data_IF_420076025884
#
_entry.id   IF_420076025884
#
_cell.length_a   1.000
_cell.length_b   1.000
_cell.length_c   1.000
_cell.angle_alpha   90.00
_cell.angle_beta   90.00
_cell.angle_gamma   90.00
#
_symmetry.space_group_name_H-M   'P 1'
#
loop_
_entity.id
_entity.type
_entity.pdbx_description
1 polymer ?
#
# COMPACT_ATOMS: atom_id res chain seq x y z
N UNK A 1 33.95 -6.51 -8.91
CA UNK A 1 33.68 -7.30 -7.42
C UNK A 1 32.16 -6.22 -6.87
N UNK A 2 31.32 -6.28 -7.32
CA UNK A 2 30.11 -6.09 -7.27
C UNK A 2 29.26 -7.07 -7.79
N UNK A 3 29.30 -8.20 -6.91
CA UNK A 3 27.79 -9.66 -6.96
C UNK A 3 27.90 -10.48 -6.01
N UNK A 4 28.64 -10.38 -5.16
CA UNK A 4 28.87 -11.07 -3.85
C UNK A 4 27.66 -10.92 -2.51
N UNK A 5 27.50 -9.92 -2.03
CA UNK A 5 27.23 -9.28 -1.03
C UNK A 5 25.25 -9.46 -1.28
N UNK A 6 24.60 -9.52 -2.59
CA UNK A 6 23.08 -9.65 -2.26
C UNK A 6 22.23 -11.19 -2.05
N UNK A 7 23.57 -12.40 -1.57
CA UNK A 7 23.41 -13.80 -1.10
C UNK A 7 23.60 -13.36 0.15
N UNK A 8 23.54 -12.65 1.15
CA UNK A 8 23.56 -12.44 2.49
C UNK A 8 21.98 -12.11 3.31
N UNK A 9 20.94 -11.62 2.98
CA UNK A 9 19.87 -11.52 3.40
C UNK A 9 19.20 -12.68 3.29
N UNK A 10 19.57 -13.37 2.38
CA UNK A 10 18.22 -14.45 1.72
C UNK A 10 18.80 -15.68 2.75
N UNK A 11 19.77 -15.90 3.46
CA UNK A 11 20.28 -17.39 4.13
C UNK A 11 19.01 -17.16 5.61
N UNK A 12 19.01 -15.49 6.84
CA UNK A 12 18.11 -15.58 7.22
C UNK A 12 16.78 -15.53 7.30
N UNK A 13 16.08 -15.58 5.86
CA UNK A 13 14.61 -15.62 6.02
C UNK A 13 14.49 -16.89 5.64
N UNK A 14 15.10 -17.71 4.99
CA UNK A 14 14.69 -19.37 5.15
C UNK A 14 15.42 -20.46 6.55
N UNK A 15 14.79 -19.72 7.79
CA UNK A 15 14.68 -20.79 8.38
C UNK A 15 13.71 -22.33 8.23
N UNK A 16 14.10 -23.32 8.05
CA UNK A 16 13.64 -24.28 7.97
C UNK A 16 12.31 -24.45 8.95
N UNK A 17 12.59 -24.12 10.37
CA UNK A 17 11.74 -24.39 11.37
C UNK A 17 10.72 -23.30 11.49
N UNK A 18 10.98 -22.05 10.64
CA UNK A 18 9.79 -21.42 10.79
C UNK A 18 9.29 -20.83 8.87
N UNK A 19 9.56 -21.92 8.23
CA UNK A 19 9.16 -21.85 7.09
C UNK A 19 7.70 -21.55 7.16
N UNK A 20 6.93 -19.87 7.05
CA UNK A 20 5.86 -19.73 7.02
C UNK A 20 5.39 -18.75 5.45
N UNK A 21 4.43 -19.54 4.99
CA UNK A 21 4.17 -18.65 3.89
C UNK A 21 3.26 -17.44 3.95
N UNK A 22 3.32 -16.10 2.65
CA UNK A 22 2.57 -14.87 3.11
C UNK A 22 2.74 -14.57 4.78
N UNK A 23 3.59 -14.18 5.20
CA UNK A 23 3.84 -13.56 6.68
C UNK A 23 3.50 -11.91 6.54
N UNK A 24 2.81 -11.45 7.01
CA UNK A 24 2.23 -10.28 7.52
C UNK A 24 3.16 -9.70 8.52
N UNK A 25 2.99 -8.41 8.30
CA UNK A 25 3.85 -7.52 9.32
C UNK A 25 2.44 -6.92 10.22
N UNK A 26 2.99 -6.63 11.42
CA UNK A 26 1.92 -6.15 12.37
C UNK A 26 2.12 -4.69 12.32
N UNK A 27 1.00 -3.86 11.91
CA UNK A 27 1.61 -2.42 11.86
C UNK A 27 0.20 -1.35 12.53
N UNK A 28 0.50 -0.07 12.84
CA UNK A 28 -0.73 0.31 12.91
C UNK A 28 -0.67 2.10 13.16
N UNK A 29 -1.47 3.05 13.29
CA UNK A 29 -1.81 4.37 12.62
C UNK A 29 -2.23 4.75 14.21
N UNK A 30 -2.18 6.00 14.50
CA UNK A 30 -2.24 6.98 15.73
C UNK A 30 -3.92 7.40 14.55
N UNK A 31 -5.03 7.46 15.67
CA UNK A 31 -6.18 8.34 15.00
C UNK A 31 -6.61 8.92 16.76
N UNK A 32 -6.38 10.35 16.92
CA UNK A 32 -6.21 11.20 18.06
C UNK A 32 -8.19 11.34 18.08
N UNK A 33 -8.68 11.46 19.45
CA UNK A 33 -9.71 11.92 19.52
C UNK A 33 -10.15 13.48 19.48
N UNK A 34 -9.29 14.01 20.41
CA UNK A 34 -9.14 15.42 20.31
C UNK A 34 -8.12 16.32 19.47
N UNK A 35 -7.78 15.60 18.52
CA UNK A 35 -6.44 16.48 17.95
C UNK A 35 -7.11 15.91 16.20
N UNK A 36 -5.88 17.44 15.17
CA UNK A 36 -6.52 17.81 14.02
C UNK A 36 -5.81 16.52 13.03
N UNK A 37 -4.87 16.24 13.48
CA UNK A 37 -3.94 14.87 12.57
C UNK A 37 -4.37 13.93 12.62
N UNK A 38 -5.23 12.93 12.07
CA UNK A 38 -5.38 11.43 11.81
C UNK A 38 -4.30 10.81 10.51
N UNK A 39 -3.60 10.10 11.35
CA UNK A 39 -2.39 9.36 10.50
C UNK A 39 -3.10 8.13 9.96
N UNK A 40 -3.76 7.42 10.09
CA UNK A 40 -4.51 6.68 9.69
C UNK A 40 -5.73 6.69 8.77
N UNK A 41 -6.00 8.15 8.13
CA UNK A 41 -6.50 8.85 6.86
C UNK A 41 -5.94 9.82 6.21
N UNK A 42 -4.86 9.20 6.00
CA UNK A 42 -3.82 10.68 5.08
C UNK A 42 -4.45 10.73 3.86
N UNK A 43 -5.31 11.34 3.37
CA UNK A 43 -5.36 11.89 2.41
C UNK A 43 -4.06 12.60 2.00
N UNK A 44 -2.76 11.92 1.66
CA UNK A 44 -0.92 12.78 2.12
C UNK A 44 -0.71 12.46 1.24
N UNK A 45 -0.94 11.48 -0.17
CA UNK A 45 -0.16 11.07 -0.92
C UNK A 45 -1.58 10.87 -2.52
N UNK A 46 -2.03 12.29 -2.78
CA UNK A 46 -3.08 12.23 -4.01
C UNK A 46 -3.84 13.95 -3.76
N UNK A 47 -3.16 14.62 -4.15
CA UNK A 47 -3.22 16.01 -4.91
C UNK A 47 -4.75 16.72 -4.15
N UNK A 48 -4.32 17.13 -2.94
CA UNK A 48 -5.49 18.87 -2.49
C UNK A 48 -6.39 17.92 -2.24
N UNK A 49 -7.07 17.55 -0.85
CA UNK A 49 -8.27 17.24 -0.66
C UNK A 49 -9.26 18.16 -1.59
N UNK A 50 -10.26 18.30 -2.25
CA UNK A 50 -11.00 19.40 -2.82
C UNK A 50 -11.48 19.77 -2.22
N UNK A 51 -11.93 20.06 -0.66
CA UNK A 51 -11.94 21.19 0.24
C UNK A 51 -10.34 21.75 0.31
N UNK A 52 -8.99 21.60 0.56
CA UNK A 52 -7.77 22.20 0.25
C UNK A 52 -7.27 23.15 -0.90
N UNK A 53 -7.74 22.09 -2.10
CA UNK A 53 -7.49 22.25 -3.57
C UNK A 53 -8.42 23.58 -3.81
N UNK A 54 -9.37 23.61 -3.97
CA UNK A 54 -10.64 24.82 -3.68
C UNK A 54 -10.21 25.79 -2.72
N UNK A 55 -10.14 25.59 -1.61
CA UNK A 55 -9.84 27.22 -0.84
C UNK A 55 -8.34 27.67 -0.69
N UNK A 56 -6.68 27.15 -1.57
CA UNK A 56 -6.06 27.22 -1.64
C UNK A 56 -5.94 28.86 -2.95
N UNK A 57 -6.96 28.51 -3.84
CA UNK A 57 -7.61 29.30 -4.86
C UNK A 57 -8.30 30.52 -4.36
N UNK A 58 -8.80 30.58 -3.29
CA UNK A 58 -10.24 31.16 -3.05
C UNK A 58 -9.42 32.52 -2.29
N UNK A 59 -8.35 32.32 -1.84
CA UNK A 59 -7.51 33.83 -0.56
C UNK A 59 -8.14 33.73 0.31
N UNK A 60 -7.26 34.05 1.58
CA UNK A 60 -7.92 34.40 2.92
C UNK A 60 -7.48 33.44 3.42
N UNK A 61 -8.01 33.46 5.24
CA UNK A 61 -7.13 32.46 6.36
C UNK A 61 -7.49 30.87 5.88
N UNK A 62 -8.00 30.35 5.34
CA UNK A 62 -8.59 29.53 5.23
C UNK A 62 -7.34 28.85 4.10
N UNK A 63 -7.02 29.62 2.83
CA UNK A 63 -5.65 28.83 2.03
C UNK A 63 -4.38 28.74 2.65
N UNK A 64 -4.35 29.67 3.79
CA UNK A 64 -3.13 29.01 4.80
C UNK A 64 -3.09 27.79 5.29
N UNK A 65 -4.55 27.60 5.92
CA UNK A 65 -4.37 26.47 6.26
C UNK A 65 -4.35 25.74 5.49
N UNK A 66 -5.21 25.15 4.28
CA UNK A 66 -5.06 24.67 3.22
C UNK A 66 -3.51 23.79 2.91
N UNK A 67 -2.23 24.93 2.86
CA UNK A 67 -1.11 24.59 2.50
C UNK A 67 -0.67 24.46 3.67
N UNK A 68 -0.71 24.42 5.09
CA UNK A 68 0.43 24.08 6.40
C UNK A 68 -0.18 22.82 6.56
N UNK A 69 -1.48 22.09 6.49
CA UNK A 69 -1.91 20.67 6.57
C UNK A 69 -1.07 19.74 6.31
N UNK A 70 -0.82 19.51 4.68
CA UNK A 70 0.25 18.62 4.30
C UNK A 70 1.78 18.65 5.17
N UNK A 71 2.00 19.65 5.59
CA UNK A 71 3.21 19.94 6.41
C UNK A 71 3.16 18.99 7.44
N UNK A 72 1.90 19.67 9.10
CA UNK A 72 1.84 19.12 9.86
C UNK A 72 2.04 17.10 9.96
N UNK A 73 1.36 16.55 8.91
CA UNK A 73 1.26 15.48 8.75
C UNK A 73 2.48 14.86 8.67
N UNK A 74 3.41 15.49 7.77
CA UNK A 74 4.82 15.52 7.50
C UNK A 74 5.85 15.20 8.98
N UNK A 75 5.44 16.33 10.16
CA UNK A 75 6.31 15.93 11.29
C UNK A 75 5.54 15.26 12.40
N UNK A 76 3.96 15.15 12.54
CA UNK A 76 3.24 14.60 13.53
C UNK A 76 2.92 13.01 13.33
N UNK A 77 2.92 12.65 12.13
CA UNK A 77 2.97 10.91 11.75
C UNK A 77 5.01 10.25 11.59
N UNK A 78 4.46 9.47 12.01
CA UNK A 78 5.98 8.66 11.86
C UNK A 78 5.77 7.48 10.12
N UNK A 79 7.19 8.09 10.20
CA UNK A 79 7.32 6.99 8.78
C UNK A 79 6.77 5.30 8.30
N UNK A 80 6.72 4.71 9.84
CA UNK A 80 5.68 3.86 9.61
C UNK A 80 4.17 3.73 9.51
N UNK A 81 3.37 4.86 10.01
CA UNK A 81 2.59 5.61 9.86
C UNK A 81 2.03 5.78 8.45
N UNK A 82 2.78 6.67 7.38
CA UNK A 82 2.98 6.89 6.47
C UNK A 82 3.08 6.29 5.43
N UNK A 83 4.16 4.85 6.06
CA UNK A 83 4.15 3.93 5.06
C UNK A 83 2.38 3.45 5.04
N UNK A 84 1.87 2.63 6.44
CA UNK A 84 1.04 1.89 6.28
C UNK A 84 0.17 2.65 5.42
N UNK A 85 -0.22 3.76 5.74
CA UNK A 85 -1.18 4.38 4.57
C UNK A 85 -1.39 4.47 3.38
N UNK A 86 -0.40 4.42 2.53
CA UNK A 86 0.00 3.72 1.32
C UNK A 86 -0.21 2.11 1.26
N UNK A 87 0.53 1.47 2.01
CA UNK A 87 0.21 0.20 1.96
C UNK A 87 -1.43 -0.26 1.92
N UNK A 88 -1.92 0.54 2.56
CA UNK A 88 -3.57 0.23 3.19
C UNK A 88 -4.29 0.88 2.07
N UNK A 89 -4.05 2.05 1.03
CA UNK A 89 -4.51 2.25 -0.03
C UNK A 89 -4.51 2.01 -1.21
N UNK A 90 -3.05 1.28 -1.30
CA UNK A 90 -2.56 0.22 -2.43
C UNK A 90 -3.68 -1.45 -1.78
N UNK A 91 -4.56 -0.95 -0.86
CA UNK A 91 -5.58 -2.31 -0.77
C UNK A 91 -4.57 -3.34 0.13
N UNK A 92 -3.28 -3.41 0.33
CA UNK A 92 -2.35 -4.20 1.15
C UNK A 92 -2.54 -5.10 2.18
N UNK A 93 -3.29 -4.14 3.09
CA UNK A 93 -3.72 -4.44 4.15
C UNK A 93 -4.65 -4.98 4.83
N UNK A 94 -5.26 -6.07 5.80
CA UNK A 94 -5.97 -6.18 6.44
C UNK A 94 -6.00 -5.12 7.62
N UNK A 95 -7.29 -5.10 8.37
CA UNK A 95 -7.66 -4.45 9.21
C UNK A 95 -8.47 -5.31 10.54
N UNK A 96 -7.16 -4.77 11.47
CA UNK A 96 -7.24 -5.97 12.51
C UNK A 96 -8.37 -5.54 13.83
N UNK A 97 -8.23 -4.31 14.07
CA UNK A 97 -9.19 -3.61 14.94
C UNK A 97 -8.68 -2.50 16.01
N UNK A 98 -9.51 -1.66 16.86
CA UNK A 98 -8.86 -0.50 17.57
C UNK A 98 -8.62 -0.56 18.85
N UNK A 99 -7.58 0.00 19.33
CA UNK A 99 -7.23 -0.46 21.16
C UNK A 99 -6.74 1.18 21.48
N UNK A 100 -7.30 1.47 22.70
CA UNK A 100 -6.90 3.07 23.05
C UNK A 100 -5.39 2.73 23.17
N UNK A 101 -4.46 3.74 23.00
CA UNK A 101 -2.95 3.64 23.29
C UNK A 101 -2.99 4.40 24.43
N UNK A 102 -3.51 5.56 24.75
CA UNK A 102 -3.32 6.66 26.30
C UNK A 102 -5.25 6.72 26.88
N UNK A 103 -4.84 6.55 27.63
CA UNK A 103 -5.95 6.32 28.79
C UNK A 103 -5.65 7.42 30.02
N UNK A 104 -6.87 8.65 30.34
CA UNK A 104 -6.54 9.59 30.96
C UNK A 104 -7.65 9.34 31.99
N UNK A 105 -7.69 9.42 33.24
CA UNK A 105 -8.90 9.45 33.89
C UNK A 105 -9.76 8.30 33.56
N UNK A 106 -9.65 7.04 33.67
CA UNK A 106 -10.60 6.07 32.90
C UNK A 106 -11.41 6.16 31.54
N UNK A 107 -11.02 8.16 30.92
CA UNK A 107 -11.34 8.31 29.40
C UNK A 107 -9.82 7.91 28.44
N UNK A 108 -10.53 6.82 27.02
CA UNK A 108 -9.84 7.41 26.10
C UNK A 108 -9.32 8.36 25.84
N UNK A 109 -7.74 9.09 25.51
CA UNK A 109 -7.46 10.14 24.96
C UNK A 109 -7.13 9.58 23.11
N UNK A 110 -5.93 8.61 23.22
CA UNK A 110 -5.52 8.26 21.93
C UNK A 110 -6.35 6.98 22.05
N UNK A 111 -6.47 6.77 20.67
CA UNK A 111 -7.04 5.51 19.66
C UNK A 111 -5.74 5.15 18.86
N UNK A 112 -5.53 3.63 18.99
CA UNK A 112 -4.34 3.28 17.87
C UNK A 112 -5.43 2.59 17.22
N UNK A 113 -5.13 2.02 16.04
CA UNK A 113 -5.90 0.94 14.47
C UNK A 113 -4.71 0.03 14.50
N UNK A 114 -5.14 -1.08 14.61
CA UNK A 114 -4.03 -1.90 14.13
C UNK A 114 -4.16 -2.48 12.56
N UNK A 115 -3.43 -3.30 12.12
CA UNK A 115 -3.31 -3.69 10.80
C UNK A 115 -2.41 -4.73 10.42
N UNK A 116 -2.71 -6.18 9.90
CA UNK A 116 -1.72 -6.64 8.78
C UNK A 116 -1.56 -6.71 7.53
N UNK A 117 -0.27 -6.12 7.43
CA UNK A 117 0.06 -5.69 5.79
C UNK A 117 0.63 -6.45 5.46
N UNK A 118 0.20 -7.08 4.10
CA UNK A 118 1.34 -8.08 3.39
C UNK A 118 1.80 -7.14 2.06
N UNK A 119 2.83 -8.49 1.39
CA UNK A 119 3.53 -7.72 0.25
C UNK A 119 3.32 -7.57 -1.05
N UNK A 120 1.67 -7.93 -1.04
CA UNK A 120 0.65 -8.25 -2.12
C UNK A 120 -0.21 -8.19 -1.91
N UNK A 121 -1.56 -7.58 -2.53
CA UNK A 121 -3.12 -7.74 -2.31
C UNK A 121 -3.21 -9.75 -2.89
N UNK A 122 -2.46 -10.06 -3.56
CA UNK A 122 -2.44 -11.86 -3.31
C UNK A 122 -2.74 -12.47 -2.02
N UNK A 123 -1.27 -12.21 -1.44
CA UNK A 123 -1.16 -12.63 -0.28
C UNK A 123 -1.69 -12.16 1.07
N UNK A 124 -2.27 -10.80 0.77
CA UNK A 124 -3.55 -10.81 1.79
C UNK A 124 -5.19 -11.89 1.59
N UNK A 125 -5.40 -11.41 0.38
CA UNK A 125 -6.46 -12.04 0.02
C UNK A 125 -6.42 -13.77 0.53
N UNK A 126 -5.17 -14.61 -0.09
CA UNK A 126 -5.18 -15.57 0.71
C UNK A 126 -4.52 -15.86 2.51
N UNK A 127 -4.61 -14.76 2.77
CA UNK A 127 -4.23 -15.02 4.29
C UNK A 127 -6.10 -14.59 4.71
N UNK A 128 -6.43 -13.72 4.34
CA UNK A 128 -7.97 -13.60 4.81
C UNK A 128 -8.86 -14.56 4.31
N UNK A 129 -9.60 -15.15 3.41
CA UNK A 129 -9.42 -16.46 2.68
C UNK A 129 -8.88 -17.70 3.66
N UNK A 130 -7.95 -17.89 3.28
CA UNK A 130 -7.07 -19.16 3.91
C UNK A 130 -7.27 -19.48 5.56
N UNK A 131 -7.11 -18.21 6.27
CA UNK A 131 -7.67 -18.35 7.92
C UNK A 131 -8.94 -18.67 7.78
N UNK A 132 -10.11 -18.17 7.27
CA UNK A 132 -11.61 -18.60 7.24
C UNK A 132 -11.30 -19.75 6.98
N UNK A 133 -10.80 -20.53 6.08
CA UNK A 133 -10.98 -21.90 5.64
C UNK A 133 -10.58 -22.81 7.11
N UNK A 134 -9.18 -22.27 7.61
CA UNK A 134 -8.74 -22.88 8.71
C UNK A 134 -9.19 -22.97 10.25
N UNK A 135 -9.94 -21.54 9.79
CA UNK A 135 -10.45 -20.95 11.44
C UNK A 135 -9.94 -20.39 12.21
N UNK A 136 -8.26 -20.01 11.58
CA UNK A 136 -7.20 -19.20 12.07
C UNK A 136 -8.35 -17.63 12.50
N UNK A 137 -8.03 -17.21 13.24
CA UNK A 137 -8.19 -15.78 14.02
C UNK A 137 -6.98 -14.69 13.71
N UNK A 138 -7.29 -13.59 14.42
CA UNK A 138 -5.99 -12.09 13.74
C UNK A 138 -5.88 -11.74 14.89
N UNK A 139 -6.05 -12.34 15.98
CA UNK A 139 -5.75 -11.76 17.21
C UNK A 139 -6.21 -10.70 17.79
N UNK A 140 -5.83 -10.25 18.82
CA UNK A 140 -6.60 -8.74 19.66
C UNK A 140 -6.06 -7.43 18.28
N UNK A 141 -6.59 -6.12 18.83
CA UNK A 141 -6.29 -5.38 18.32
C UNK A 141 -4.48 -4.40 18.95
N UNK A 142 -4.43 -5.16 19.67
CA UNK A 142 -3.09 -4.60 20.92
C UNK A 142 -2.32 -5.71 19.90
N UNK A 143 -2.67 -6.69 19.87
CA UNK A 143 -1.34 -7.90 20.14
C UNK A 143 -2.02 -8.82 18.60
N UNK A 144 -2.23 -8.38 17.56
CA UNK A 144 -2.65 -8.75 16.17
C UNK A 144 -1.91 -9.84 15.59
N UNK A 145 -2.15 -11.06 15.05
CA UNK A 145 -1.62 -12.16 14.67
C UNK A 145 -1.96 -12.24 13.15
N UNK A 146 -0.28 -11.47 12.53
CA UNK A 146 0.49 -11.54 11.25
C UNK A 146 0.31 -13.05 10.67
N UNK A 147 0.96 -13.61 11.64
CA UNK A 147 2.20 -14.98 11.15
C UNK A 147 1.65 -15.73 9.30
N UNK A 148 2.51 -15.64 8.98
CA UNK A 148 2.29 -16.73 7.25
C UNK A 148 1.61 -18.33 7.95
N UNK A 149 1.49 -18.51 6.55
CA UNK A 149 0.29 -20.24 7.01
C UNK A 149 1.84 -20.80 6.82
N UNK A 150 1.65 -22.16 7.52
CA UNK A 150 2.74 -23.06 8.12
C UNK A 150 2.83 -24.33 6.54
N UNK A 151 3.36 -24.73 6.12
CA UNK A 151 3.47 -25.52 5.02
C UNK A 151 2.54 -26.54 5.03
N UNK A 152 1.85 -27.17 6.27
CA UNK A 152 1.13 -28.00 6.37
C UNK A 152 -0.63 -26.74 6.83
N UNK A 153 -0.59 -26.04 7.19
CA UNK A 153 -1.85 -25.00 6.87
C UNK A 153 -1.78 -24.68 5.45
N UNK A 154 -1.00 -24.33 4.64
CA UNK A 154 -1.17 -23.75 3.29
C UNK A 154 -1.64 -25.32 2.31
N UNK A 155 -1.10 -26.02 2.28
CA UNK A 155 -1.61 -27.68 1.64
C UNK A 155 -3.17 -27.82 2.02
N UNK A 156 -3.48 -27.48 3.04
CA UNK A 156 -5.19 -27.87 3.11
C UNK A 156 -6.08 -27.00 2.99
N UNK A 157 -5.41 -25.65 1.89
CA UNK A 157 -6.37 -24.66 1.62
C UNK A 157 -6.76 -24.81 0.58
N UNK A 158 -8.31 -25.09 0.30
CA UNK A 158 -8.77 -25.04 -1.16
C UNK A 158 -8.57 -23.67 -1.88
N UNK A 159 -7.43 -23.32 -2.77
CA UNK A 159 -7.78 -22.09 -3.60
C UNK A 159 -8.24 -21.56 -4.91
N UNK A 160 -8.95 -22.64 -4.77
CA UNK A 160 -9.90 -22.78 -6.12
C UNK A 160 -11.45 -22.14 -5.57
N UNK A 161 -11.35 -22.39 -4.67
CA UNK A 161 -12.86 -22.03 -3.87
C UNK A 161 -12.55 -20.41 -3.18
N UNK A 162 -11.28 -19.90 -3.51
CA UNK A 162 -10.94 -18.74 -3.21
C UNK A 162 -11.65 -17.41 -4.38
N UNK A 163 -11.85 -16.64 -4.07
CA UNK A 163 -11.96 -15.12 -4.92
C UNK A 163 -10.81 -13.89 -4.91
N UNK A 164 -10.22 -14.59 -6.32
CA UNK A 164 -8.93 -13.84 -6.23
C UNK A 164 -9.17 -11.94 -7.88
N UNK A 165 -10.38 -12.02 -8.05
CA UNK A 165 -10.73 -11.39 -9.11
C UNK A 165 -10.04 -9.74 -8.78
N UNK A 166 -10.28 -9.66 -7.37
CA UNK A 166 -9.55 -8.28 -7.25
C UNK A 166 -8.13 -7.52 -7.99
N UNK A 167 -7.39 -8.97 -7.75
CA UNK A 167 -6.13 -9.11 -8.00
C UNK A 167 -6.41 -8.93 -9.52
N UNK A 168 -7.06 -9.96 -10.31
CA UNK A 168 -7.19 -9.64 -11.75
C UNK A 168 -7.47 -8.16 -11.96
N UNK A 169 -8.31 -7.84 -11.54
CA UNK A 169 -8.48 -6.52 -11.73
C UNK A 169 -7.23 -5.37 -12.16
N UNK A 170 -6.42 -5.43 -10.81
CA UNK A 170 -5.37 -4.69 -10.92
C UNK A 170 -4.35 -4.80 -11.87
N UNK A 171 -4.17 -6.39 -12.18
CA UNK A 171 -3.18 -6.77 -13.44
C UNK A 171 -3.65 -6.31 -14.74
N UNK A 172 -5.36 -6.23 -15.49
CA UNK A 172 -5.50 -5.66 -16.46
C UNK A 172 -5.90 -4.45 -16.53
N UNK A 173 -6.05 -3.76 -15.15
CA UNK A 173 -5.83 -2.89 -15.21
C UNK A 173 -4.42 -1.85 -15.11
N UNK A 174 -3.31 -2.44 -14.92
CA UNK A 174 -2.46 -2.67 -15.29
C UNK A 174 -1.82 -2.75 -17.11
N UNK A 175 -2.38 -3.56 -17.47
CA UNK A 175 -1.97 -4.33 -18.92
C UNK A 175 -2.68 -3.40 -20.11
N UNK A 176 -3.44 -2.45 -19.35
CA UNK A 176 -4.42 -1.60 -20.29
C UNK A 176 -3.37 -1.19 -21.53
N UNK A 177 -2.91 -1.04 -22.57
CA UNK A 177 -1.97 -1.32 -23.48
C UNK A 177 -2.92 0.34 -23.95
N UNK A 178 -2.08 1.65 -23.88
CA UNK A 178 -2.74 2.37 -24.42
C UNK A 178 -3.77 1.84 -26.42
N UNK A 179 -4.42 2.72 -26.20
CA UNK A 179 -5.64 1.95 -27.68
C UNK A 179 -4.56 2.05 -28.58
N UNK A 180 -4.92 0.78 -29.49
CA UNK A 180 -3.39 0.27 -30.40
C UNK A 180 -3.35 1.37 -31.71
N UNK A 181 -4.52 1.93 -31.84
CA UNK A 181 -4.47 3.08 -32.57
C UNK A 181 -3.43 4.58 -32.63
N UNK A 182 -3.80 4.72 -31.13
CA UNK A 182 -2.67 5.92 -30.83
C UNK A 182 -1.42 5.34 -30.77
N UNK A 183 -0.50 4.14 -30.31
CA UNK A 183 0.13 3.72 -30.14
C UNK A 183 1.03 3.57 -31.88
N UNK A 184 0.19 2.50 -32.63
CA UNK A 184 0.36 2.65 -34.05
C UNK A 184 0.47 4.66 -34.70
N UNK A 185 0.51 5.39 -33.79
CA UNK A 185 0.28 6.40 -34.57
C UNK A 185 1.42 7.35 -34.33
N UNK A 186 1.77 6.76 -32.98
CA UNK A 186 2.87 7.47 -32.11
C UNK A 186 4.09 6.34 -32.78
N UNK A 187 4.34 5.32 -33.01
CA UNK A 187 5.24 4.57 -33.38
C UNK A 187 5.53 5.06 -34.80
N UNK A 188 4.73 5.19 -35.73
CA UNK A 188 4.93 5.92 -37.44
C UNK A 188 5.48 7.69 -37.14
N UNK A 189 5.22 7.97 -35.93
CA UNK A 189 5.75 9.52 -36.22
C UNK A 189 6.70 9.44 -35.57
N UNK A 190 6.96 8.26 -34.68
CA UNK A 190 8.95 8.61 -34.31
C UNK A 190 9.93 7.86 -35.40
N UNK A 191 8.78 7.24 -35.73
CA UNK A 191 9.95 6.85 -37.57
C UNK A 191 9.79 7.30 -38.58
N UNK A 192 8.46 8.54 -38.87
CA UNK A 192 8.78 9.57 -39.46
C UNK A 192 10.16 10.68 -39.11
N UNK A 193 9.49 11.10 -37.90
CA UNK A 193 11.09 12.20 -37.39
C UNK A 193 12.47 11.22 -37.44
N UNK A 194 12.85 10.17 -37.11
CA UNK A 194 14.14 9.55 -37.43
C UNK A 194 14.80 9.84 -38.69
N UNK A 195 13.89 9.55 -39.81
CA UNK A 195 14.11 9.84 -40.73
C UNK A 195 14.31 11.29 -41.08
N UNK A 196 13.39 11.90 -41.01
CA UNK A 196 13.68 13.40 -41.09
C UNK A 196 15.03 14.18 -40.62
N UNK A 197 15.67 13.46 -39.23
CA UNK A 197 16.46 14.22 -38.54
C UNK A 197 17.78 13.34 -39.48
N UNK A 198 17.66 12.28 -39.70
CA UNK A 198 18.91 11.09 -39.90
C UNK A 198 18.83 10.88 -41.31
N UNK A 199 17.98 11.61 -42.40
CA UNK A 199 17.88 11.26 -43.94
C UNK A 199 18.15 12.19 -44.69
N UNK A 200 19.24 12.74 -44.79
CA UNK A 200 19.81 13.79 -45.57
C UNK A 200 21.20 13.27 -45.35
N UNK A 201 21.93 13.00 -46.68
CA UNK A 201 21.52 12.50 -48.04
C UNK A 201 23.04 11.79 -48.50
N UNK A 202 22.84 11.11 -49.85
CA UNK A 202 23.01 11.90 -50.71
C UNK A 202 22.58 11.21 -52.09
N UNK A 203 21.63 12.42 -52.97
CA UNK A 203 21.12 12.28 -54.07
C UNK A 203 21.98 12.58 -55.03
N UNK A 204 22.90 11.28 -55.92
CA UNK A 204 24.07 11.43 -56.65
C UNK A 204 24.34 12.55 -57.77
#
# INVERSE_FOLDING_TARGET
MVAVHAMGDVRDQFDPADLSLFKGEATGCHRPIFGLVNCCAGKSSGLLTASAGAAAIAGGPAAIAALATPFLTQFLCSSEEKLLDVKDRMGLCHYVGTYCSQKVLFVCTAKRKSYCCFPSKLSRILQEQGRAQLRLGWGEARHPDCRGFTVTEFQRLDLGAMNFSEVYADFTQAVKLPDEVATATQIQDRIREYYQLHGQTPSP
#
